data_IF_962295952550
#
_entry.id   IF_962295952550
#
_cell.length_a   1.000
_cell.length_b   1.000
_cell.length_c   1.000
_cell.angle_alpha   90.00
_cell.angle_beta   90.00
_cell.angle_gamma   90.00
#
_symmetry.space_group_name_H-M   'P 1'
#
loop_
_entity.id
_entity.type
_entity.pdbx_description
1 polymer ?
#
# COMPACT_ATOMS: atom_id res chain seq x y z
N UNK A 1 -14.53 2.77 12.28
CA UNK A 1 -13.82 3.24 10.86
C UNK A 1 -12.96 2.80 11.12
N UNK A 2 -12.32 2.24 10.38
CA UNK A 2 -11.15 2.64 9.55
C UNK A 2 -10.60 2.98 8.44
N UNK A 3 -9.73 4.01 8.39
CA UNK A 3 -9.33 5.05 7.31
C UNK A 3 -8.92 5.05 7.09
N UNK A 4 -8.86 4.15 5.34
CA UNK A 4 -7.42 4.02 4.60
C UNK A 4 -7.02 5.31 4.07
N UNK A 5 -5.54 5.64 3.93
CA UNK A 5 -4.90 6.90 3.82
C UNK A 5 -4.05 6.79 2.20
N UNK A 6 -5.28 7.42 1.32
CA UNK A 6 -5.25 7.70 -0.40
C UNK A 6 -4.27 8.48 -0.31
N UNK A 7 -3.39 7.83 -1.66
CA UNK A 7 -2.15 8.64 -2.16
C UNK A 7 -3.19 9.83 -2.81
N UNK A 8 -4.43 10.03 -3.82
CA UNK A 8 -5.24 10.77 -4.29
C UNK A 8 -6.76 10.32 -4.26
N UNK A 9 -7.50 10.97 -4.81
CA UNK A 9 -8.96 10.66 -4.81
C UNK A 9 -8.85 9.43 -6.41
N UNK A 10 -7.77 9.45 -7.33
CA UNK A 10 -7.58 8.37 -7.91
C UNK A 10 -7.00 7.26 -7.71
N UNK A 11 -6.84 7.33 -6.55
CA UNK A 11 -5.75 5.82 -6.34
C UNK A 11 -5.99 4.96 -6.04
N UNK A 12 -6.92 3.88 -6.87
CA UNK A 12 -7.43 3.19 -6.42
C UNK A 12 -6.76 1.67 -7.41
N UNK A 13 -7.22 0.49 -6.66
CA UNK A 13 -7.32 -0.93 -7.99
C UNK A 13 -8.30 -1.40 -7.67
N UNK A 14 -9.00 -2.76 -8.35
CA UNK A 14 -9.95 -3.44 -8.54
C UNK A 14 -9.15 -5.05 -7.74
N UNK A 15 -9.87 -5.01 -6.56
CA UNK A 15 -9.39 -6.35 -5.80
C UNK A 15 -10.46 -7.00 -5.60
N UNK A 16 -10.86 -8.40 -5.98
CA UNK A 16 -11.97 -9.29 -5.88
C UNK A 16 -13.13 -8.38 -7.06
N UNK A 17 -14.29 -8.49 -5.73
CA UNK A 17 -15.66 -7.30 -6.04
C UNK A 17 -15.51 -6.38 -4.99
N UNK A 18 -14.64 -5.83 -4.44
CA UNK A 18 -14.19 -4.25 -4.15
C UNK A 18 -12.86 -3.45 -4.96
N UNK A 19 -13.24 -1.93 -4.83
CA UNK A 19 -12.45 -1.07 -5.12
C UNK A 19 -11.71 -0.75 -4.12
N UNK A 20 -10.05 -0.80 -3.77
CA UNK A 20 -9.98 -0.22 -2.99
C UNK A 20 -8.93 0.85 -3.25
N UNK A 21 -8.63 1.61 -2.65
CA UNK A 21 -7.22 2.82 -2.64
C UNK A 21 -5.84 2.34 -1.70
N UNK A 22 -5.22 2.80 -2.26
CA UNK A 22 -3.86 3.05 -2.22
C UNK A 22 -3.25 4.11 -1.89
N UNK A 23 -1.87 3.90 -0.51
CA UNK A 23 -1.34 4.96 -0.35
C UNK A 23 0.21 5.30 -1.29
N UNK A 24 0.71 4.00 -2.27
CA UNK A 24 1.42 4.28 -2.58
C UNK A 24 1.54 3.25 -4.02
N UNK A 25 2.33 2.84 -4.79
CA UNK A 25 2.49 2.34 -6.08
C UNK A 25 3.64 2.45 -6.89
N UNK A 26 4.57 1.17 -6.83
CA UNK A 26 5.77 0.79 -7.72
C UNK A 26 5.05 -0.15 -8.88
N UNK A 27 5.88 0.52 -10.12
CA UNK A 27 5.69 -0.32 -11.31
C UNK A 27 7.04 -1.37 -11.42
N UNK A 28 7.41 -2.16 -11.97
CA UNK A 28 8.58 -2.94 -11.87
C UNK A 28 8.43 -4.12 -12.65
N UNK A 29 9.43 -4.56 -13.26
CA UNK A 29 9.48 -5.80 -13.88
C UNK A 29 10.36 -7.34 -13.96
N UNK A 30 9.93 -8.04 -14.08
CA UNK A 30 10.62 -9.09 -13.05
C UNK A 30 10.45 -10.25 -14.11
N UNK A 31 12.08 -10.38 -13.98
CA UNK A 31 12.39 -11.45 -15.04
C UNK A 31 13.13 -12.85 -15.06
N UNK A 32 12.24 -13.09 -13.55
CA UNK A 32 13.05 -14.87 -13.15
C UNK A 32 13.80 -14.58 -12.18
N UNK A 33 14.30 -13.46 -11.76
CA UNK A 33 15.59 -13.51 -10.84
C UNK A 33 14.43 -12.58 -9.12
N UNK A 34 15.23 -12.97 -8.30
CA UNK A 34 14.77 -12.13 -6.50
C UNK A 34 15.32 -10.91 -7.07
N UNK A 35 13.95 -9.67 -6.96
CA UNK A 35 14.59 -8.65 -6.74
C UNK A 35 14.30 -7.90 -5.64
N UNK A 36 15.22 -7.04 -5.49
CA UNK A 36 15.10 -6.24 -4.00
C UNK A 36 15.05 -5.34 -4.32
N UNK A 37 13.25 -4.74 -3.31
CA UNK A 37 12.68 -3.28 -3.84
C UNK A 37 11.92 -2.87 -2.40
N UNK A 38 11.68 -1.53 -2.48
CA UNK A 38 11.22 -0.70 -1.95
C UNK A 38 10.48 -0.10 -2.50
N UNK A 39 8.88 0.43 -1.82
CA UNK A 39 8.25 1.62 -2.15
C UNK A 39 8.40 2.52 -0.98
N UNK A 40 8.48 3.82 -1.95
CA UNK A 40 8.29 4.97 -0.71
C UNK A 40 6.75 5.30 -0.98
N UNK A 41 6.11 5.82 0.61
CA UNK A 41 5.00 7.04 0.51
C UNK A 41 5.48 8.07 0.59
N UNK A 42 4.86 8.68 -0.10
CA UNK A 42 5.04 10.56 0.03
C UNK A 42 3.99 10.91 0.93
N UNK A 43 3.91 10.23 2.00
CA UNK A 43 3.00 11.17 3.13
C UNK A 43 3.32 12.86 3.23
N UNK A 44 2.15 13.59 3.08
CA UNK A 44 1.96 15.10 3.84
C UNK A 44 2.14 15.72 5.03
N UNK A 45 2.55 14.13 5.51
CA UNK A 45 2.62 14.79 7.70
C UNK A 45 1.27 14.70 8.43
N UNK A 46 0.36 14.45 7.26
CA UNK A 46 -1.22 13.63 8.05
C UNK A 46 -1.08 13.06 9.12
N UNK A 47 -0.49 12.07 9.18
CA UNK A 47 -0.40 10.71 9.83
C UNK A 47 -0.40 11.12 11.43
N UNK A 48 -1.14 10.46 12.48
CA UNK A 48 -1.44 10.70 13.48
C UNK A 48 -1.04 9.48 14.08
N UNK A 49 -0.17 9.99 15.28
CA UNK A 49 0.24 8.65 16.31
C UNK A 49 -0.79 7.64 16.59
N UNK A 50 -0.06 6.68 16.63
CA UNK A 50 -1.23 5.20 16.46
C UNK A 50 -0.26 4.16 16.06
N UNK A 51 -1.42 2.76 15.15
CA UNK A 51 -1.01 1.83 15.04
C UNK A 51 -1.81 1.98 13.60
N UNK A 52 -1.40 1.47 12.53
CA UNK A 52 -1.29 1.43 11.30
C UNK A 52 -0.98 -0.10 11.17
N UNK A 53 -1.52 -0.75 10.08
CA UNK A 53 -1.85 -1.90 8.94
C UNK A 53 -1.23 -1.38 7.76
N UNK A 54 -0.31 -2.12 6.79
CA UNK A 54 0.34 -2.14 6.07
C UNK A 54 -0.25 -3.36 5.29
N UNK A 55 -1.08 -3.37 4.54
CA UNK A 55 -1.45 -4.67 3.76
C UNK A 55 -0.51 -4.37 1.80
N UNK A 56 0.31 -5.30 1.40
CA UNK A 56 0.65 -5.08 -0.05
C UNK A 56 -0.15 -6.41 -0.99
N UNK A 57 -0.04 -5.95 -2.25
CA UNK A 57 -0.81 -6.47 -3.32
C UNK A 57 0.16 -6.32 -4.75
N UNK A 58 0.39 -7.11 -5.07
CA UNK A 58 0.72 -7.93 -6.44
C UNK A 58 -0.19 -8.61 -7.21
N UNK A 59 -0.07 -7.91 -8.30
CA UNK A 59 -0.75 -9.00 -9.27
C UNK A 59 -2.06 -9.24 -8.98
N UNK A 60 -3.14 -8.31 -8.58
CA UNK A 60 -3.74 -8.47 -7.57
C UNK A 60 -4.62 -9.57 -6.20
N UNK A 61 -3.45 -9.91 -5.60
CA UNK A 61 -3.21 -10.87 -4.70
C UNK A 61 -2.23 -9.87 -3.64
N UNK A 62 -3.24 -10.34 -2.11
CA UNK A 62 -2.40 -10.00 -1.13
C UNK A 62 -0.88 -11.09 -1.07
N UNK A 63 0.07 -10.01 -0.87
CA UNK A 63 1.56 -10.73 -0.93
C UNK A 63 2.23 -10.67 0.56
N UNK A 64 1.58 -10.13 1.71
CA UNK A 64 1.75 -9.92 2.78
C UNK A 64 1.00 -8.64 3.94
N UNK A 65 1.08 -8.60 5.00
CA UNK A 65 0.77 -7.71 6.15
C UNK A 65 1.26 -7.10 6.78
N UNK A 66 1.78 -6.38 7.57
CA UNK A 66 2.93 -5.82 8.66
C UNK A 66 2.09 -4.85 9.63
N UNK A 67 1.75 -4.61 10.30
CA UNK A 67 2.21 -3.35 11.46
C UNK A 67 2.39 -2.77 12.23
N UNK A 68 2.71 -1.69 12.28
CA UNK A 68 3.75 -0.73 12.88
C UNK A 68 3.13 0.02 13.52
N UNK A 69 3.66 1.02 14.53
CA UNK A 69 3.23 2.05 15.81
C UNK A 69 4.16 3.35 15.05
N UNK A 70 2.96 4.38 14.48
CA UNK A 70 3.75 5.62 14.81
C UNK A 70 3.95 6.48 15.93
N UNK A 71 5.23 6.79 16.23
CA UNK A 71 5.54 7.63 17.90
C UNK A 71 5.10 9.16 17.84
#
# INVERSE_FOLDING_TARGET
DDKVIAFSEKSYFKYQNATLTYSAKREFEYEGERLEMSIYWPNDGSLVKGRYTADLFCDNENIGSTEFFLK
#
